data_IF_251977747694
#
_entry.id   IF_251977747694
#
_cell.length_a   1.000
_cell.length_b   1.000
_cell.length_c   1.000
_cell.angle_alpha   90.00
_cell.angle_beta   90.00
_cell.angle_gamma   90.00
#
_symmetry.space_group_name_H-M   'P 1'
#
loop_
_entity.id
_entity.type
_entity.pdbx_description
1 polymer ?
#
# COMPACT_ATOMS: atom_id res chain seq x y z
N UNK A 1 14.09 51.87 54.05
CA UNK A 1 15.18 52.13 52.91
C UNK A 1 16.58 51.36 53.38
N UNK A 2 15.81 49.81 53.05
CA UNK A 2 16.79 49.35 51.67
C UNK A 2 17.91 49.17 51.27
N UNK A 3 18.54 48.36 51.66
CA UNK A 3 20.05 47.63 51.10
C UNK A 3 19.87 46.51 50.92
N UNK A 4 19.88 45.80 49.52
CA UNK A 4 20.92 44.76 48.65
C UNK A 4 21.34 43.84 49.98
N UNK A 5 20.62 42.48 49.18
CA UNK A 5 21.63 41.49 49.21
C UNK A 5 21.25 40.70 48.10
N UNK A 6 22.21 39.91 47.11
CA UNK A 6 22.01 39.53 45.73
C UNK A 6 21.64 37.44 46.22
N UNK A 7 20.89 37.00 45.24
CA UNK A 7 20.76 35.60 45.38
C UNK A 7 20.63 34.60 44.03
N UNK A 8 21.75 34.16 43.69
CA UNK A 8 21.60 33.05 42.63
C UNK A 8 20.66 32.84 41.78
N UNK A 9 20.03 32.67 40.43
CA UNK A 9 18.79 31.61 40.10
C UNK A 9 19.55 30.43 39.67
N UNK A 10 19.09 29.76 39.91
CA UNK A 10 20.02 27.98 39.52
C UNK A 10 19.06 27.54 38.49
N UNK A 11 19.68 27.42 37.57
CA UNK A 11 19.48 26.73 36.09
C UNK A 11 19.42 25.42 36.48
N UNK A 12 17.99 24.92 36.51
CA UNK A 12 17.25 23.30 36.51
C UNK A 12 17.20 22.92 35.25
N UNK A 13 17.99 21.99 34.36
CA UNK A 13 17.89 21.63 32.89
C UNK A 13 16.55 21.06 32.87
N UNK A 14 15.55 21.13 32.41
CA UNK A 14 14.76 20.27 31.63
C UNK A 14 15.33 19.47 30.60
N UNK A 15 15.38 17.35 30.36
CA UNK A 15 15.54 17.29 29.42
C UNK A 15 14.67 16.99 28.71
N UNK A 16 14.69 16.51 27.38
CA UNK A 16 13.97 16.65 26.13
C UNK A 16 13.31 15.53 26.45
N UNK A 17 11.77 15.12 26.48
CA UNK A 17 11.53 14.04 26.19
C UNK A 17 11.77 13.17 24.61
N UNK A 18 12.09 11.96 24.82
CA UNK A 18 12.47 11.14 23.72
C UNK A 18 11.80 10.48 22.79
N UNK A 19 12.27 10.92 21.46
CA UNK A 19 11.85 10.53 20.28
C UNK A 19 11.60 8.99 20.28
N UNK A 20 10.94 8.16 21.06
CA UNK A 20 11.40 6.28 21.20
C UNK A 20 9.98 5.87 20.54
N UNK A 21 8.55 6.76 20.17
CA UNK A 21 7.88 6.41 19.38
C UNK A 21 8.20 5.67 18.24
N UNK A 22 8.51 6.42 17.04
CA UNK A 22 9.05 6.53 15.50
C UNK A 22 9.33 5.31 14.88
N UNK A 23 10.48 4.88 16.25
CA UNK A 23 11.81 4.15 15.65
C UNK A 23 10.89 2.48 15.37
N UNK A 24 9.82 2.38 16.73
CA UNK A 24 9.47 1.23 17.35
C UNK A 24 7.96 1.02 16.24
N UNK A 25 7.57 1.85 15.86
CA UNK A 25 6.27 2.23 14.52
C UNK A 25 6.81 2.05 13.66
N UNK A 26 7.99 2.24 12.94
CA UNK A 26 8.57 1.46 11.95
C UNK A 26 9.17 1.09 11.71
N UNK A 27 9.69 -0.01 12.49
CA UNK A 27 10.24 -1.85 12.90
C UNK A 27 8.58 -3.14 12.58
N UNK A 28 7.50 -1.98 13.19
CA UNK A 28 6.08 -2.78 13.02
C UNK A 28 5.55 -2.79 11.82
N UNK A 29 5.96 -1.73 10.90
CA UNK A 29 5.09 -1.18 9.76
C UNK A 29 5.52 -1.81 8.50
N UNK A 30 7.10 -1.50 8.96
CA UNK A 30 8.14 -1.84 7.31
C UNK A 30 8.12 -3.48 7.24
N UNK A 31 8.06 -4.45 8.80
CA UNK A 31 8.14 -5.81 8.89
C UNK A 31 6.74 -6.39 8.65
N UNK A 32 5.63 -5.81 9.14
CA UNK A 32 4.31 -6.54 8.24
C UNK A 32 4.32 -6.14 6.78
N UNK A 33 4.75 -5.05 6.23
CA UNK A 33 4.71 -5.13 4.57
C UNK A 33 5.49 -6.30 4.14
N UNK A 34 6.72 -6.50 4.73
CA UNK A 34 7.66 -7.59 4.45
C UNK A 34 6.54 -8.60 4.22
N UNK A 35 5.92 -8.91 5.51
CA UNK A 35 5.13 -10.28 5.89
C UNK A 35 4.39 -10.51 4.87
N UNK A 36 3.39 -9.17 4.72
CA UNK A 36 2.15 -9.14 3.46
C UNK A 36 2.57 -9.53 2.28
N UNK A 37 3.77 -9.10 2.09
CA UNK A 37 4.65 -9.38 0.73
C UNK A 37 4.84 -10.68 0.69
N UNK A 38 5.66 -11.31 1.81
CA UNK A 38 6.09 -12.74 2.08
C UNK A 38 5.09 -14.18 1.87
N UNK A 39 3.90 -13.80 2.66
CA UNK A 39 3.17 -13.99 2.72
C UNK A 39 2.54 -14.05 1.53
N UNK A 40 1.83 -12.95 1.05
CA UNK A 40 1.50 -13.14 -0.63
C UNK A 40 2.48 -13.84 -1.21
N UNK A 41 3.65 -14.23 -1.27
CA UNK A 41 4.44 -14.77 -2.36
C UNK A 41 4.48 -16.21 -1.94
N UNK A 42 4.55 -16.33 -0.39
CA UNK A 42 3.95 -17.74 -0.11
C UNK A 42 2.75 -18.14 -0.62
N UNK A 43 1.37 -17.70 -0.24
CA UNK A 43 0.17 -18.42 -0.88
C UNK A 43 0.03 -18.24 -2.50
N UNK A 44 0.60 -17.49 -3.27
CA UNK A 44 0.91 -17.72 -4.55
C UNK A 44 1.84 -18.98 -4.87
N UNK A 45 2.57 -19.02 -4.26
CA UNK A 45 3.66 -20.78 -4.40
C UNK A 45 3.13 -21.92 -3.66
N UNK A 46 2.23 -21.64 -2.79
CA UNK A 46 1.81 -23.10 -1.88
C UNK A 46 0.29 -23.55 -2.03
N UNK A 47 -0.62 -22.41 -2.38
CA UNK A 47 -1.95 -21.87 -2.27
C UNK A 47 -2.84 -22.13 -3.38
N UNK A 48 -2.04 -21.38 -4.54
CA UNK A 48 -2.27 -21.33 -5.67
C UNK A 48 -1.26 -21.59 -6.21
N UNK A 49 -1.02 -23.45 -6.28
CA UNK A 49 0.09 -23.63 -6.93
C UNK A 49 0.68 -23.37 -8.15
N UNK A 50 2.46 -23.01 -8.35
CA UNK A 50 2.98 -22.82 -9.17
C UNK A 50 1.86 -23.59 -10.58
N UNK A 51 1.78 -22.88 -11.42
CA UNK A 51 1.38 -23.58 -12.32
C UNK A 51 2.52 -24.59 -13.42
N UNK A 52 2.21 -25.55 -12.78
CA UNK A 52 2.88 -27.24 -13.59
C UNK A 52 2.98 -27.31 -14.59
N UNK A 53 4.16 -26.43 -15.71
CA UNK A 53 3.83 -26.97 -16.76
C UNK A 53 4.06 -28.25 -17.06
N UNK A 54 2.71 -28.50 -17.76
CA UNK A 54 2.34 -29.76 -18.13
C UNK A 54 3.38 -30.15 -18.90
N UNK A 55 4.19 -30.91 -18.20
CA UNK A 55 5.39 -31.59 -19.36
C UNK A 55 3.98 -32.87 -20.00
N UNK A 56 3.92 -32.87 -21.43
CA UNK A 56 3.27 -33.77 -22.11
C UNK A 56 3.34 -34.98 -21.74
N UNK A 57 2.68 -35.87 -21.42
CA UNK A 57 2.57 -37.00 -21.33
C UNK A 57 2.97 -37.75 -22.48
N UNK A 58 4.20 -38.44 -22.39
CA UNK A 58 4.76 -39.20 -23.48
C UNK A 58 3.53 -40.00 -24.11
N UNK A 59 2.79 -39.53 -25.31
CA UNK A 59 2.39 -40.34 -26.59
C UNK A 59 3.07 -40.61 -27.05
N UNK A 60 3.19 -42.71 -27.15
CA UNK A 60 3.29 -43.41 -28.21
C UNK A 60 3.57 -42.94 -29.17
N UNK A 61 4.62 -43.14 -30.07
CA UNK A 61 4.31 -42.82 -31.36
C UNK A 61 3.70 -43.35 -32.07
N UNK A 62 2.85 -43.01 -32.97
CA UNK A 62 2.10 -43.40 -34.17
C UNK A 62 2.46 -42.12 -35.18
N UNK A 63 3.26 -42.74 -36.47
CA UNK A 63 3.61 -41.98 -37.12
C UNK A 63 2.51 -41.94 -38.24
N UNK A 64 2.09 -39.98 -38.33
CA UNK A 64 0.94 -40.04 -38.89
C UNK A 64 -0.19 -38.87 -38.37
N UNK A 65 0.24 -38.32 -37.90
CA UNK A 65 -1.10 -36.62 -38.11
C UNK A 65 0.04 -35.47 -37.61
N UNK A 66 -0.07 -34.17 -38.38
CA UNK A 66 0.38 -32.95 -38.35
C UNK A 66 -0.85 -32.13 -37.52
N UNK A 67 -1.13 -32.34 -36.16
CA UNK A 67 -2.11 -31.32 -35.59
C UNK A 67 -0.98 -30.10 -35.27
N UNK A 68 -1.53 -29.43 -36.61
CA UNK A 68 -1.62 -27.48 -36.39
C UNK A 68 -3.02 -27.43 -35.29
N UNK A 69 -2.55 -25.98 -34.48
CA UNK A 69 -3.15 -26.14 -33.92
C UNK A 69 -4.08 -24.93 -34.67
N UNK A 70 -5.69 -24.80 -34.71
CA UNK A 70 -6.07 -23.86 -35.57
C UNK A 70 -5.25 -22.68 -35.39
N UNK A 71 -5.53 -22.20 -37.13
CA UNK A 71 -4.60 -20.82 -37.00
C UNK A 71 -5.63 -19.65 -36.98
N UNK A 72 -5.55 -19.21 -35.98
CA UNK A 72 -6.52 -17.93 -35.01
C UNK A 72 -5.60 -16.94 -35.62
N UNK A 73 -6.93 -16.24 -36.46
CA UNK A 73 -6.26 -14.92 -37.19
C UNK A 73 -5.50 -13.95 -36.01
N UNK A 74 -4.33 -13.26 -35.67
CA UNK A 74 -4.07 -12.63 -35.19
C UNK A 74 -4.60 -11.54 -34.96
N UNK A 75 -5.22 -11.19 -35.82
CA UNK A 75 -6.21 -9.71 -35.95
C UNK A 75 -7.33 -9.95 -34.69
N UNK A 76 -8.04 -11.29 -34.56
CA UNK A 76 -8.68 -11.33 -33.38
C UNK A 76 -8.61 -11.09 -32.23
N UNK A 77 -7.21 -11.39 -31.68
CA UNK A 77 -6.98 -11.86 -30.28
C UNK A 77 -6.51 -9.92 -30.33
N UNK A 78 -6.37 -9.61 -28.69
CA UNK A 78 -5.13 -8.71 -28.25
C UNK A 78 -4.00 -8.66 -28.88
N UNK A 79 -3.44 -7.83 -29.29
CA UNK A 79 -1.40 -7.83 -29.95
C UNK A 79 -0.99 -8.13 -28.52
N UNK A 80 -0.11 -9.53 -28.87
CA UNK A 80 0.91 -9.55 -27.90
C UNK A 80 2.19 -8.95 -27.26
N UNK A 81 2.33 -7.76 -28.10
CA UNK A 81 3.16 -7.25 -28.10
C UNK A 81 2.50 -5.32 -28.22
N UNK A 82 3.04 -4.74 -27.58
CA UNK A 82 2.17 -2.90 -28.15
C UNK A 82 3.75 -1.90 -28.19
N UNK A 83 4.40 -0.83 -29.11
CA UNK A 83 5.50 -0.18 -29.59
C UNK A 83 4.64 1.28 -29.19
N UNK A 84 5.75 2.18 -28.67
CA UNK A 84 5.10 3.37 -28.84
C UNK A 84 4.84 4.15 -30.31
N UNK A 85 3.51 4.23 -30.67
CA UNK A 85 3.12 5.34 -31.76
C UNK A 85 3.89 6.33 -32.20
N UNK A 86 3.96 7.07 -30.85
CA UNK A 86 4.48 8.40 -31.37
C UNK A 86 5.99 8.54 -31.13
N UNK A 87 6.90 8.84 -31.89
CA UNK A 87 9.05 8.88 -31.79
C UNK A 87 8.83 9.58 -30.65
N UNK A 88 10.02 9.00 -29.80
CA UNK A 88 10.64 10.57 -29.09
C UNK A 88 11.42 11.29 -29.90
N UNK A 89 12.06 12.37 -29.04
CA UNK A 89 12.24 13.64 -29.46
C UNK A 89 11.57 14.49 -30.17
N UNK A 90 10.14 13.96 -30.68
CA UNK A 90 8.96 14.93 -31.16
C UNK A 90 8.47 16.26 -30.19
N UNK A 91 8.30 16.92 -30.61
CA UNK A 91 7.90 18.47 -30.15
C UNK A 91 6.17 18.23 -29.97
N UNK A 92 5.83 18.63 -28.89
CA UNK A 92 4.25 18.29 -28.14
C UNK A 92 3.79 18.84 -27.16
N UNK A 93 2.56 19.30 -27.14
CA UNK A 93 1.51 20.62 -26.84
C UNK A 93 1.08 19.69 -25.80
N UNK A 94 0.73 19.75 -24.34
CA UNK A 94 0.12 19.58 -23.31
C UNK A 94 -1.06 20.96 -22.65
N UNK A 95 -2.79 20.27 -23.53
CA UNK A 95 -3.24 21.24 -23.30
C UNK A 95 -3.78 20.51 -21.65
N UNK A 96 -4.47 21.70 -20.93
CA UNK A 96 -5.00 20.66 -20.11
C UNK A 96 -6.14 21.80 -19.19
N UNK A 97 -7.73 21.24 -19.08
CA UNK A 97 -8.53 21.98 -18.47
C UNK A 97 -9.12 21.44 -17.80
N UNK A 98 -9.96 22.33 -16.49
CA UNK A 98 -11.04 21.83 -15.43
C UNK A 98 -12.20 21.83 -16.01
N UNK A 99 -12.84 20.84 -15.81
CA UNK A 99 -14.70 20.90 -16.20
C UNK A 99 -15.47 20.00 -15.75
N UNK A 100 -16.96 20.35 -15.52
CA UNK A 100 -17.63 19.99 -14.37
C UNK A 100 -18.41 18.66 -15.41
N UNK A 101 -18.33 18.34 -16.36
CA UNK A 101 -18.79 17.63 -17.81
C UNK A 101 -18.52 16.06 -17.28
N UNK A 102 -19.64 15.30 -17.29
CA UNK A 102 -19.78 13.81 -16.52
C UNK A 102 -19.30 12.91 -17.64
N UNK A 103 -19.32 13.68 -19.16
CA UNK A 103 -18.76 12.25 -20.68
C UNK A 103 -17.55 12.90 -21.17
N UNK A 104 -16.46 13.66 -20.20
CA UNK A 104 -15.62 14.02 -21.60
C UNK A 104 -15.57 15.25 -22.63
N UNK A 105 -16.41 15.67 -22.30
CA UNK A 105 -17.18 16.57 -23.28
C UNK A 105 -17.23 18.10 -23.02
N UNK A 106 -15.64 18.14 -22.67
CA UNK A 106 -14.17 19.39 -22.30
C UNK A 106 -14.82 20.63 -23.44
N UNK A 107 -15.04 20.53 -24.46
CA UNK A 107 -15.32 21.46 -25.54
C UNK A 107 -16.35 21.29 -25.89
N UNK A 108 -17.32 21.86 -25.15
CA UNK A 108 -19.16 21.82 -25.23
C UNK A 108 -19.41 23.62 -26.05
N UNK A 109 -20.37 23.08 -26.75
CA UNK A 109 -21.41 24.83 -27.29
C UNK A 109 -22.51 24.99 -26.80
N UNK A 110 -22.53 24.49 -25.75
CA UNK A 110 -23.68 24.55 -24.58
C UNK A 110 -23.71 25.84 -23.17
N UNK A 111 -23.96 27.11 -24.04
CA UNK A 111 -23.82 28.07 -22.96
C UNK A 111 -23.89 27.96 -21.35
N UNK A 112 -25.26 27.25 -20.46
CA UNK A 112 -25.01 27.07 -19.21
C UNK A 112 -23.75 26.50 -18.90
N UNK A 113 -23.10 25.54 -19.88
CA UNK A 113 -21.98 24.57 -18.95
C UNK A 113 -20.75 25.71 -19.62
N UNK A 114 -20.91 26.33 -20.41
CA UNK A 114 -19.41 27.85 -20.83
C UNK A 114 -19.66 28.59 -19.38
N UNK A 115 -20.80 28.76 -19.37
CA UNK A 115 -21.14 29.84 -18.21
C UNK A 115 -20.74 29.10 -16.42
N UNK A 116 -21.02 28.01 -16.21
CA UNK A 116 -20.78 27.11 -15.28
C UNK A 116 -19.12 26.70 -14.92
N UNK A 117 -18.63 26.49 -16.28
CA UNK A 117 -16.58 26.02 -15.76
C UNK A 117 -15.92 27.50 -16.73
N UNK A 118 -16.57 28.82 -17.04
CA UNK A 118 -15.82 29.57 -17.34
C UNK A 118 -14.70 29.64 -16.79
N UNK A 119 -14.68 30.30 -15.14
CA UNK A 119 -13.61 30.30 -14.09
C UNK A 119 -12.65 29.75 -13.52
N UNK A 120 -12.99 28.41 -14.39
CA UNK A 120 -11.98 26.92 -14.28
C UNK A 120 -10.43 27.39 -15.20
N UNK A 121 -9.14 26.66 -14.75
CA UNK A 121 -8.33 26.52 -15.16
C UNK A 121 -8.64 26.17 -16.43
N UNK A 122 -7.84 26.72 -17.22
CA UNK A 122 -7.08 26.27 -18.69
C UNK A 122 -6.09 26.60 -19.50
N UNK A 123 -5.20 26.08 -19.62
CA UNK A 123 -3.81 26.29 -20.31
C UNK A 123 -2.85 25.16 -20.91
N UNK A 124 -1.91 25.80 -21.75
CA UNK A 124 -1.22 24.86 -22.18
C UNK A 124 0.17 24.84 -22.25
N UNK A 125 0.95 23.59 -21.78
CA UNK A 125 2.42 23.59 -21.80
C UNK A 125 2.68 23.34 -23.63
N UNK A 126 3.40 24.42 -24.00
CA UNK A 126 4.00 24.68 -25.57
C UNK A 126 5.04 23.64 -25.65
N UNK A 127 5.55 23.10 -26.62
CA UNK A 127 6.68 23.02 -27.55
C UNK A 127 7.53 22.16 -26.64
N UNK A 128 7.40 21.19 -25.77
CA UNK A 128 8.19 20.23 -24.92
C UNK A 128 8.78 19.23 -25.72
N UNK A 129 9.65 18.87 -25.59
CA UNK A 129 10.10 17.54 -26.58
C UNK A 129 10.18 15.98 -25.48
N UNK A 130 9.23 15.41 -26.27
CA UNK A 130 8.83 13.92 -25.57
C UNK A 130 10.34 13.11 -25.63
N UNK A 131 10.35 12.50 -24.49
CA UNK A 131 11.82 11.88 -24.03
C UNK A 131 12.84 12.79 -23.00
N UNK A 132 12.59 13.99 -23.13
CA UNK A 132 12.97 14.77 -22.19
C UNK A 132 13.06 14.71 -20.95
N UNK A 133 14.07 14.00 -20.41
CA UNK A 133 14.11 13.85 -18.55
C UNK A 133 14.19 15.01 -17.47
N UNK A 134 14.49 16.17 -18.05
CA UNK A 134 14.69 17.28 -17.40
C UNK A 134 13.28 18.38 -17.87
N UNK A 135 12.46 18.33 -18.72
CA UNK A 135 11.14 18.74 -19.07
C UNK A 135 10.12 18.95 -17.81
N UNK A 136 11.01 19.44 -16.90
CA UNK A 136 10.03 19.39 -15.62
C UNK A 136 8.77 20.96 -15.95
N UNK A 137 7.34 20.65 -15.41
CA UNK A 137 7.01 22.31 -15.82
C UNK A 137 5.89 21.98 -14.56
N UNK A 138 5.71 23.31 -14.02
CA UNK A 138 4.46 23.78 -12.90
C UNK A 138 3.65 24.61 -13.53
N UNK A 139 2.23 24.79 -13.29
CA UNK A 139 1.50 25.47 -13.30
C UNK A 139 0.53 26.00 -11.84
N UNK A 140 -0.04 27.09 -11.19
CA UNK A 140 -0.11 27.42 -10.18
C UNK A 140 -1.54 28.20 -9.99
N UNK A 141 -2.60 27.56 -9.51
CA UNK A 141 -4.24 28.35 -9.91
C UNK A 141 -4.23 28.33 -8.79
N UNK A 142 -5.56 29.50 -8.14
CA UNK A 142 -6.73 29.49 -7.24
C UNK A 142 -8.04 29.09 -7.88
N UNK A 143 -8.44 27.76 -7.52
CA UNK A 143 -9.59 27.37 -8.23
C UNK A 143 -10.34 27.26 -7.67
N UNK A 144 -11.63 28.27 -7.63
CA UNK A 144 -13.03 29.01 -7.47
C UNK A 144 -14.06 27.39 -8.00
N UNK A 145 -14.58 26.94 -6.68
CA UNK A 145 -15.44 26.01 -7.36
C UNK A 145 -17.04 26.67 -8.06
N UNK A 146 -17.31 25.58 -8.71
CA UNK A 146 -18.85 26.10 -9.13
C UNK A 146 -19.07 25.32 -8.51
N UNK A 147 -21.03 25.81 -7.64
CA UNK A 147 -21.72 26.08 -7.24
C UNK A 147 -22.15 24.00 -7.08
N UNK A 148 -21.49 23.89 -8.21
CA UNK A 148 -22.41 22.14 -8.58
C UNK A 148 -21.30 21.12 -7.75
N UNK A 149 -20.10 21.87 -7.73
CA UNK A 149 -18.92 20.90 -7.02
C UNK A 149 -19.14 21.17 -5.50
N UNK A 150 -19.02 21.95 -5.06
CA UNK A 150 -19.80 22.12 -3.86
C UNK A 150 -20.88 21.64 -3.50
N UNK A 151 -21.77 21.26 -4.16
CA UNK A 151 -23.17 20.26 -3.82
C UNK A 151 -22.35 18.99 -4.05
N UNK A 152 -21.55 18.25 -4.09
CA UNK A 152 -21.05 17.10 -4.07
C UNK A 152 -21.39 16.89 -5.63
N UNK A 153 -20.44 17.62 -6.59
CA UNK A 153 -20.31 17.37 -7.54
C UNK A 153 -19.22 17.11 -8.17
N UNK A 154 -18.25 16.05 -9.27
CA UNK A 154 -17.55 15.76 -9.74
C UNK A 154 -16.42 16.98 -10.29
N UNK A 155 -15.12 17.42 -10.10
CA UNK A 155 -14.52 18.31 -10.84
C UNK A 155 -13.28 17.24 -11.97
N UNK A 156 -13.53 17.38 -13.45
CA UNK A 156 -12.26 16.52 -13.80
C UNK A 156 -10.70 17.43 -14.47
N UNK A 157 -10.34 16.74 -14.66
CA UNK A 157 -9.28 17.37 -15.33
C UNK A 157 -9.11 16.80 -16.85
N UNK A 158 -9.44 17.32 -17.72
CA UNK A 158 -9.07 17.04 -19.49
C UNK A 158 -7.86 17.51 -19.87
N UNK A 159 -6.94 16.42 -19.85
CA UNK A 159 -5.19 16.35 -20.49
C UNK A 159 -5.82 15.44 -21.76
N UNK A 160 -5.02 16.93 -22.69
CA UNK A 160 -4.68 16.80 -24.13
C UNK A 160 -3.07 16.85 -24.68
N UNK A 161 -3.01 15.84 -25.07
CA UNK A 161 -1.84 15.70 -25.73
C UNK A 161 -1.72 16.08 -27.00
N UNK A 162 -1.46 16.76 -27.51
CA UNK A 162 -1.08 16.79 -29.46
C UNK A 162 0.40 16.94 -30.05
N UNK A 163 0.20 16.17 -31.21
CA UNK A 163 1.96 16.85 -31.91
C UNK A 163 0.96 17.90 -33.08
N UNK A 164 2.29 17.50 -34.05
CA UNK A 164 2.51 18.63 -34.92
C UNK A 164 1.46 20.13 -34.61
N UNK A 165 1.16 20.40 -34.07
CA UNK A 165 0.03 21.44 -33.73
C UNK A 165 -0.97 21.68 -34.06
N UNK A 166 -1.60 20.03 -33.92
CA UNK A 166 -2.95 19.87 -33.87
C UNK A 166 -3.61 20.67 -32.59
N UNK A 167 -5.02 21.69 -32.68
CA UNK A 167 -5.62 21.85 -31.38
C UNK A 167 -6.49 20.38 -31.05
N UNK A 168 -7.29 20.73 -29.95
CA UNK A 168 -7.77 19.73 -28.99
C UNK A 168 -9.08 19.80 -29.42
N UNK A 169 -9.34 21.15 -29.65
CA UNK A 169 -10.88 21.32 -30.06
C UNK A 169 -11.37 20.95 -31.06
N UNK A 170 -12.55 19.79 -31.07
CA UNK A 170 -13.08 19.59 -32.33
C UNK A 170 -13.66 20.45 -33.36
N UNK A 171 -14.02 21.73 -33.07
CA UNK A 171 -14.69 22.72 -33.82
C UNK A 171 -13.44 23.47 -34.40
N UNK A 172 -12.68 23.23 -34.28
CA UNK A 172 -11.59 23.94 -34.66
C UNK A 172 -10.37 23.39 -36.44
N UNK A 173 -9.94 24.00 -37.17
CA UNK A 173 -9.32 24.26 -38.11
C UNK A 173 -8.59 22.97 -37.92
N UNK A 174 -7.71 23.13 -37.30
CA UNK A 174 -6.46 22.34 -36.92
C UNK A 174 -6.83 21.55 -35.97
N UNK A 175 -8.01 20.93 -35.80
CA UNK A 175 -8.22 19.61 -35.34
C UNK A 175 -7.79 18.45 -36.21
N UNK A 176 -6.99 17.45 -35.84
CA UNK A 176 -6.58 16.06 -36.35
C UNK A 176 -7.23 14.68 -35.08
N UNK A 177 -7.95 13.97 -35.05
CA UNK A 177 -7.53 13.23 -34.03
C UNK A 177 -6.82 11.95 -33.91
N UNK A 178 -6.09 11.45 -35.08
CA UNK A 178 -4.91 10.89 -35.51
C UNK A 178 -3.74 11.19 -34.43
N UNK A 179 -3.22 12.75 -34.21
CA UNK A 179 -2.42 14.02 -33.41
C UNK A 179 -3.04 14.17 -31.84
N UNK A 180 -3.87 13.72 -31.59
CA UNK A 180 -4.42 14.15 -30.63
C UNK A 180 -4.87 12.74 -29.18
N UNK A 181 -4.04 12.34 -28.54
CA UNK A 181 -4.21 11.63 -27.24
C UNK A 181 -4.68 12.48 -26.13
N UNK A 182 -6.06 11.89 -25.43
CA UNK A 182 -6.70 12.22 -24.75
C UNK A 182 -6.99 11.50 -22.87
N UNK A 183 -6.61 12.23 -22.36
CA UNK A 183 -6.64 11.32 -20.54
C UNK A 183 -7.88 12.40 -19.72
N UNK A 184 -8.29 11.47 -18.89
CA UNK A 184 -9.39 12.42 -17.94
C UNK A 184 -8.94 11.71 -16.78
N UNK A 185 -9.36 12.58 -15.52
CA UNK A 185 -8.94 12.20 -14.18
C UNK A 185 -10.01 13.26 -13.32
N UNK A 186 -10.53 12.41 -12.72
CA UNK A 186 -11.05 12.92 -11.51
C UNK A 186 -10.51 13.81 -10.41
N UNK A 187 -10.55 14.88 -10.56
CA UNK A 187 -9.99 15.63 -8.76
C UNK A 187 -10.85 15.60 -7.97
N UNK A 188 -11.68 15.38 -7.47
CA UNK A 188 -12.74 15.50 -6.79
C UNK A 188 -12.89 13.84 -6.20
N UNK A 189 -11.98 13.01 -5.73
CA UNK A 189 -11.97 11.75 -5.32
C UNK A 189 -13.11 11.80 -4.09
N UNK A 190 -14.27 10.78 -3.98
CA UNK A 190 -15.35 10.36 -3.02
C UNK A 190 -14.60 9.65 -1.98
N UNK A 191 -14.05 10.32 -0.79
CA UNK A 191 -13.71 9.23 0.09
C UNK A 191 -14.17 9.41 2.00
N UNK A 192 -14.18 8.43 2.24
CA UNK A 192 -14.82 8.66 3.57
C UNK A 192 -14.42 9.92 4.42
N UNK A 193 -15.21 10.88 5.32
CA UNK A 193 -14.31 11.67 6.17
C UNK A 193 -13.67 11.35 7.21
N UNK A 194 -12.53 12.14 7.24
CA UNK A 194 -10.93 11.58 8.45
C UNK A 194 -12.36 12.01 9.45
N UNK A 195 -11.94 10.94 10.49
CA UNK A 195 -12.76 11.26 11.90
C UNK A 195 -11.22 12.06 12.70
N UNK A 196 -11.89 13.26 12.97
CA UNK A 196 -11.20 14.23 13.87
C UNK A 196 -11.46 13.56 15.25
N UNK A 197 -10.02 12.95 15.60
CA UNK A 197 -9.97 12.69 17.09
C UNK A 197 -9.89 14.07 17.84
N UNK A 198 -10.66 14.22 18.64
CA UNK A 198 -11.05 15.18 19.66
C UNK A 198 -10.27 14.65 20.95
N UNK A 199 -8.83 15.47 20.37
CA UNK A 199 -8.25 14.92 21.97
C UNK A 199 -9.19 15.71 23.05
N UNK A 200 -9.21 14.77 24.15
CA UNK A 200 -9.98 15.44 25.70
C UNK A 200 -8.26 15.35 26.33
N UNK A 201 -8.28 16.48 26.72
CA UNK A 201 -7.48 17.09 27.83
C UNK A 201 -7.62 16.89 29.63
N UNK A 202 -6.93 15.62 29.35
CA UNK A 202 -6.60 14.76 30.38
C UNK A 202 -6.30 15.42 31.55
N UNK A 203 -5.05 16.24 31.51
CA UNK A 203 -4.94 17.26 32.78
C UNK A 203 -5.37 18.59 32.88
N UNK A 204 -6.58 18.26 33.42
CA UNK A 204 -7.49 19.58 33.69
C UNK A 204 -7.54 19.60 35.51
N UNK A 205 -6.85 19.88 36.53
CA UNK A 205 -7.10 20.15 37.95
C UNK A 205 -8.39 20.80 38.21
N UNK A 206 -9.52 20.40 38.79
CA UNK A 206 -10.58 20.60 40.00
C UNK A 206 -10.69 22.01 39.53
N UNK A 207 -12.30 22.21 39.28
CA UNK A 207 -12.96 22.49 40.36
C UNK A 207 -14.27 22.90 39.60
N UNK A 208 -15.83 22.32 39.79
CA UNK A 208 -16.57 23.24 39.65
C UNK A 208 -17.78 22.31 39.34
N UNK A 209 -18.91 21.82 39.89
CA UNK A 209 -19.88 21.31 39.68
C UNK A 209 -20.02 19.88 38.63
N UNK A 210 -20.54 18.55 39.26
CA UNK A 210 -21.19 18.11 38.68
C UNK A 210 -22.24 18.48 38.16
N UNK A 211 -22.11 18.39 36.78
CA UNK A 211 -23.54 18.18 35.46
C UNK A 211 -22.86 16.92 34.90
N UNK A 212 -23.52 16.05 34.97
CA UNK A 212 -23.91 14.93 34.06
C UNK A 212 -23.73 15.03 32.58
N UNK A 213 -22.55 15.60 32.36
CA UNK A 213 -22.36 15.51 30.73
C UNK A 213 -22.52 14.53 30.27
N UNK A 214 -23.38 13.79 29.57
CA UNK A 214 -23.36 12.62 28.49
C UNK A 214 -22.07 11.83 28.59
N UNK A 215 -22.25 10.90 28.50
CA UNK A 215 -21.46 9.84 27.23
C UNK A 215 -22.06 10.27 26.15
N UNK A 216 -21.42 11.08 25.12
CA UNK A 216 -21.39 11.28 23.98
C UNK A 216 -20.85 9.84 23.49
N UNK A 217 -22.25 9.27 23.74
CA UNK A 217 -21.38 8.13 22.70
C UNK A 217 -21.09 8.66 21.15
N UNK A 218 -19.61 7.77 21.43
CA UNK A 218 -18.99 8.57 19.78
C UNK A 218 -20.29 8.12 18.85
N UNK A 219 -20.81 8.79 18.57
CA UNK A 219 -21.94 8.98 17.22
C UNK A 219 -20.96 8.36 16.55
N UNK A 220 -21.37 6.69 15.95
CA UNK A 220 -21.10 6.41 15.09
C UNK A 220 -21.46 7.14 13.79
N UNK A 221 -20.82 7.90 13.88
CA UNK A 221 -21.07 9.27 12.24
C UNK A 221 -21.03 8.05 11.41
N UNK A 222 -22.03 7.12 10.45
CA UNK A 222 -21.60 6.05 9.81
C UNK A 222 -20.61 7.10 8.56
N UNK A 223 -19.88 6.31 8.15
CA UNK A 223 -18.38 6.47 7.19
C UNK A 223 -19.01 7.70 5.84
N UNK A 224 -19.26 8.81 6.01
CA UNK A 224 -20.45 9.84 4.87
C UNK A 224 -19.18 9.83 3.85
N UNK A 225 -19.17 9.41 2.74
CA UNK A 225 -18.58 9.83 1.24
C UNK A 225 -18.67 10.94 1.28
N UNK A 226 -17.46 11.62 1.06
CA UNK A 226 -17.69 13.57 0.59
C UNK A 226 -16.69 13.46 -0.32
N UNK A 227 -16.85 14.64 -1.15
CA UNK A 227 -15.70 14.98 -2.55
C UNK A 227 -14.37 15.83 -1.48
N UNK A 228 -13.39 15.03 -1.72
CA UNK A 228 -12.07 15.68 -1.40
C UNK A 228 -11.47 16.23 -2.17
N UNK A 229 -10.46 17.27 -1.94
CA UNK A 229 -9.65 17.86 -2.47
C UNK A 229 -8.16 17.68 -2.20
N UNK A 230 -6.84 17.36 -3.57
CA UNK A 230 -5.74 17.35 -3.06
C UNK A 230 -5.18 18.32 -3.99
N UNK A 231 -3.96 19.21 -3.16
CA UNK A 231 -3.53 20.79 -3.59
C UNK A 231 -2.46 20.59 -4.44
N UNK A 232 -2.21 19.31 -4.93
CA UNK A 232 -0.92 18.94 -5.76
C UNK A 232 -1.50 17.72 -6.58
N UNK A 233 -1.21 17.75 -7.90
CA UNK A 233 -1.71 16.85 -9.09
C UNK A 233 -0.46 16.92 -10.01
N UNK A 234 0.26 15.55 -9.95
CA UNK A 234 1.48 15.23 -10.70
C UNK A 234 1.29 14.31 -12.12
N UNK A 235 1.22 14.79 -13.00
CA UNK A 235 1.19 14.36 -14.40
C UNK A 235 2.42 13.55 -14.85
N UNK A 236 2.41 12.84 -14.36
CA UNK A 236 3.52 12.21 -15.63
C UNK A 236 3.45 11.44 -16.58
N UNK A 237 4.37 11.53 -17.56
CA UNK A 237 4.13 10.96 -18.84
C UNK A 237 5.54 10.02 -19.39
N UNK A 238 5.10 9.04 -19.68
CA UNK A 238 6.14 7.46 -19.92
C UNK A 238 6.84 7.72 -21.11
N UNK A 239 8.36 8.24 -20.64
CA UNK A 239 9.34 8.35 -21.86
C UNK A 239 10.71 8.15 -22.01
N UNK A 240 10.11 6.78 -22.41
CA UNK A 240 11.46 5.58 -22.41
C UNK A 240 11.13 4.55 -23.85
N UNK A 241 10.08 4.83 -24.08
CA UNK A 241 9.65 4.23 -25.53
C UNK A 241 9.69 2.59 -25.49
N UNK A 242 9.33 1.99 -24.12
CA UNK A 242 9.94 0.70 -24.11
C UNK A 242 9.12 -0.23 -25.23
N UNK A 243 9.16 -1.49 -25.77
CA UNK A 243 7.53 -2.57 -26.09
C UNK A 243 7.53 -3.05 -25.28
N UNK A 244 6.35 -3.47 -24.62
CA UNK A 244 5.17 -3.42 -23.63
C UNK A 244 4.86 -5.27 -24.03
N UNK A 245 5.16 -6.10 -23.62
CA UNK A 245 4.07 -7.49 -23.56
C UNK A 245 2.70 -7.09 -23.13
N UNK A 246 2.00 -6.51 -23.53
CA UNK A 246 0.54 -6.58 -23.71
C UNK A 246 -0.19 -7.27 -23.13
N UNK A 247 -0.17 -8.50 -23.73
CA UNK A 247 -1.54 -9.71 -23.41
C UNK A 247 -1.05 -10.49 -22.08
N UNK A 248 -0.02 -9.76 -21.05
CA UNK A 248 0.76 -10.34 -19.65
C UNK A 248 0.98 -9.19 -19.06
N UNK A 249 0.04 -7.99 -19.41
CA UNK A 249 0.30 -6.74 -18.41
C UNK A 249 -0.73 -6.82 -17.63
N UNK A 250 0.06 -6.71 -15.94
CA UNK A 250 -1.02 -6.21 -14.98
C UNK A 250 -2.42 -5.37 -15.06
N UNK A 251 -3.56 -5.68 -14.52
CA UNK A 251 -4.59 -4.73 -14.94
C UNK A 251 -4.50 -3.52 -14.72
N UNK A 252 -3.80 -3.11 -13.26
CA UNK A 252 -3.13 -1.47 -13.02
C UNK A 252 -2.77 -0.93 -13.82
N UNK A 253 -1.83 -1.54 -14.64
CA UNK A 253 -0.79 -0.73 -15.17
C UNK A 253 -1.29 -0.78 -17.07
N UNK A 254 -2.54 -1.80 -17.48
CA UNK A 254 -3.38 -1.89 -18.60
C UNK A 254 -4.53 -0.67 -18.54
N UNK A 255 -4.34 -0.42 -17.72
CA UNK A 255 -5.55 0.77 -17.53
C UNK A 255 -4.88 2.13 -18.21
N UNK A 256 -3.73 2.24 -18.48
CA UNK A 256 -2.94 3.51 -18.65
C UNK A 256 -2.87 3.47 -20.08
N UNK A 257 -2.55 2.00 -20.67
CA UNK A 257 -2.02 1.60 -21.97
C UNK A 257 -3.34 1.95 -22.73
N UNK A 258 -3.28 2.92 -23.35
CA UNK A 258 -4.24 3.14 -24.76
C UNK A 258 -3.55 2.61 -26.15
N UNK A 259 -4.08 1.29 -26.67
CA UNK A 259 -3.62 1.00 -27.94
C UNK A 259 -4.23 2.12 -29.63
N UNK A 260 -3.73 2.07 -30.11
CA UNK A 260 -4.30 2.82 -31.11
C UNK A 260 -5.14 2.04 -32.01
N UNK A 261 -6.40 2.16 -32.17
CA UNK A 261 -7.12 1.67 -32.88
C UNK A 261 -7.05 1.03 -34.33
N UNK A 262 -7.08 -0.29 -34.89
CA UNK A 262 -6.70 -0.57 -36.22
C UNK A 262 -5.27 -0.41 -37.03
N UNK A 263 -4.17 0.10 -35.74
CA UNK A 263 -2.86 0.06 -36.10
C UNK A 263 -2.20 -1.03 -35.60
N UNK A 264 -1.77 -2.54 -36.30
CA UNK A 264 -0.66 -3.65 -36.00
C UNK A 264 0.33 -3.50 -37.12
N UNK A 265 1.22 -4.28 -36.87
CA UNK A 265 2.06 -4.89 -37.94
C UNK A 265 1.66 -5.60 -38.78
N UNK A 266 2.61 -5.82 -39.68
CA UNK A 266 2.15 -7.19 -40.67
C UNK A 266 1.79 -8.14 -40.17
N UNK A 267 2.09 -8.98 -39.18
CA UNK A 267 2.12 -9.87 -38.74
C UNK A 267 0.84 -9.61 -37.73
N UNK A 268 0.10 -9.03 -37.42
CA UNK A 268 -1.08 -8.64 -36.65
C UNK A 268 -0.73 -8.94 -35.42
N UNK A 269 0.87 -9.03 -34.80
CA UNK A 269 1.27 -9.72 -33.32
C UNK A 269 1.47 -8.52 -32.22
N UNK A 270 1.76 -7.13 -32.94
CA UNK A 270 2.24 -6.07 -32.65
C UNK A 270 1.23 -5.14 -32.90
N UNK A 271 0.91 -4.39 -31.37
CA UNK A 271 0.20 -3.21 -31.63
C UNK A 271 0.77 -2.15 -31.76
N UNK A 272 0.00 -0.93 -31.59
CA UNK A 272 0.94 0.41 -31.42
C UNK A 272 -0.07 1.37 -30.47
N UNK A 273 0.64 2.04 -29.02
CA UNK A 273 0.00 2.52 -28.14
C UNK A 273 0.22 3.67 -28.14
N UNK A 274 -0.80 4.37 -27.46
CA UNK A 274 -0.41 6.09 -27.34
C UNK A 274 0.37 6.23 -26.61
N UNK A 275 1.32 7.79 -26.28
CA UNK A 275 1.91 8.07 -25.20
C UNK A 275 1.13 8.32 -23.58
N UNK A 276 1.69 7.41 -22.79
CA UNK A 276 0.87 7.11 -21.43
C UNK A 276 1.08 8.51 -20.42
N UNK A 277 0.31 9.17 -20.09
CA UNK A 277 -0.34 9.89 -18.93
C UNK A 277 -0.48 9.58 -17.83
N UNK A 278 0.25 9.10 -16.90
CA UNK A 278 0.39 8.57 -15.72
C UNK A 278 -0.26 10.07 -14.51
N UNK A 279 -1.30 10.21 -14.17
CA UNK A 279 -1.93 10.93 -12.81
C UNK A 279 -1.18 9.93 -11.21
N UNK A 280 -0.17 11.06 -11.25
CA UNK A 280 1.09 9.95 -10.47
C UNK A 280 0.19 10.62 -8.80
N UNK A 281 -0.55 9.46 -7.95
CA UNK A 281 -1.11 10.35 -6.76
C UNK A 281 -0.49 9.21 -5.30
N UNK A 282 0.95 8.58 -5.77
CA UNK A 282 1.41 7.54 -5.36
C UNK A 282 1.87 7.99 -3.85
N UNK A 283 1.85 9.79 -3.90
CA UNK A 283 2.72 10.16 -2.58
C UNK A 283 1.75 11.11 -1.92
N UNK A 284 0.19 10.93 -2.65
CA UNK A 284 -0.82 11.29 -1.58
C UNK A 284 -0.56 10.57 -0.16
N UNK A 285 -0.85 11.44 0.98
CA UNK A 285 -1.67 10.89 1.88
C UNK A 285 -2.68 11.47 2.35
N UNK A 286 -3.76 11.07 2.91
CA UNK A 286 -5.12 11.26 3.30
C UNK A 286 -5.22 12.69 3.78
N UNK A 287 -4.16 12.96 5.09
CA UNK A 287 -3.85 14.17 5.83
C UNK A 287 -3.90 15.52 4.92
N UNK A 288 -3.57 15.34 3.76
CA UNK A 288 -3.37 16.28 2.53
C UNK A 288 -4.95 16.40 1.66
N UNK A 289 -5.62 15.57 2.20
CA UNK A 289 -7.34 15.72 1.39
C UNK A 289 -7.93 16.96 2.39
N UNK A 290 -8.51 17.74 1.83
CA UNK A 290 -9.25 18.62 1.90
C UNK A 290 -10.70 18.41 1.78
N UNK A 291 -12.03 18.35 2.35
CA UNK A 291 -12.92 17.99 2.19
C UNK A 291 -13.79 19.41 1.61
N UNK A 292 -14.47 19.23 0.57
CA UNK A 292 -15.19 20.23 -0.22
C UNK A 292 -16.60 20.29 0.25
N UNK A 293 -16.37 21.38 0.85
CA UNK A 293 -17.76 21.96 1.60
C UNK A 293 -18.32 23.68 1.31
N UNK A 294 -19.01 24.36 1.43
CA UNK A 294 -19.76 25.38 1.55
C UNK A 294 -18.72 26.54 2.01
N UNK A 295 -18.03 26.07 3.01
CA UNK A 295 -16.57 26.84 4.01
C UNK A 295 -15.73 26.79 2.70
N UNK A 296 -15.35 26.04 1.72
CA UNK A 296 -14.08 25.75 0.83
C UNK A 296 -14.47 26.19 -0.12
N UNK A 297 -14.95 27.92 -0.69
CA UNK A 297 -15.32 27.96 -2.16
C UNK A 297 -14.24 28.21 -3.08
N UNK A 298 -12.79 28.06 -2.80
CA UNK A 298 -11.71 28.36 -3.49
C UNK A 298 -11.05 27.72 -3.21
N UNK A 299 -9.86 26.73 -3.80
CA UNK A 299 -8.55 25.89 -2.84
C UNK A 299 -7.45 25.82 -3.85
N UNK A 300 -6.39 26.24 -3.70
CA UNK A 300 -4.85 26.34 -4.33
C UNK A 300 -4.94 24.52 -4.90
N UNK A 301 -3.94 24.77 -6.43
CA UNK A 301 -4.38 23.70 -6.95
C UNK A 301 -2.87 23.98 -8.13
N UNK A 302 -1.91 23.15 -7.98
CA UNK A 302 -0.42 23.44 -8.31
C UNK A 302 -0.56 21.86 -9.28
N UNK A 303 -0.58 21.75 -10.24
CA UNK A 303 -0.04 20.90 -11.50
C UNK A 303 1.15 20.76 -11.73
N UNK A 304 1.78 19.65 -11.63
CA UNK A 304 3.32 19.14 -11.96
C UNK A 304 3.50 18.71 -13.33
N UNK A 305 4.31 18.80 -14.33
CA UNK A 305 4.58 18.10 -15.26
C UNK A 305 5.55 17.26 -15.13
N UNK A 306 5.93 16.19 -15.07
CA UNK A 306 6.92 15.49 -15.50
C UNK A 306 7.21 14.18 -16.20
N UNK A 307 8.39 13.84 -17.19
CA UNK A 307 8.67 12.70 -17.36
C UNK A 307 8.91 11.71 -15.94
N UNK A 308 8.70 10.27 -16.85
CA UNK A 308 9.00 9.27 -16.01
C UNK A 308 9.39 7.95 -17.41
N UNK A 309 10.07 7.10 -16.06
CA UNK A 309 10.19 5.63 -17.29
C UNK A 309 9.05 4.59 -17.13
N UNK A 310 9.06 3.94 -17.92
CA UNK A 310 8.28 2.49 -17.54
C UNK A 310 7.83 2.09 -16.61
N UNK A 311 8.98 1.56 -15.97
CA UNK A 311 9.52 0.79 -14.52
C UNK A 311 8.96 1.40 -13.40
N UNK A 312 9.33 2.77 -13.53
CA UNK A 312 8.73 3.54 -12.08
C UNK A 312 7.18 4.07 -12.15
N UNK A 313 6.38 3.96 -13.71
CA UNK A 313 5.01 4.00 -13.71
C UNK A 313 4.55 2.06 -13.30
N UNK A 314 5.19 1.88 -13.78
CA UNK A 314 4.75 0.40 -13.60
C UNK A 314 4.70 -0.21 -12.09
N UNK A 315 5.31 0.54 -11.35
CA UNK A 315 5.98 0.16 -9.80
C UNK A 315 4.69 0.74 -9.05
N UNK A 316 4.52 2.33 -9.61
CA UNK A 316 3.98 2.64 -8.85
C UNK A 316 2.16 2.44 -9.06
N UNK A 317 1.96 2.13 -10.14
CA UNK A 317 0.75 1.90 -10.39
C UNK A 317 0.18 0.92 -10.01
N UNK A 318 0.81 -0.28 -10.06
CA UNK A 318 0.85 -1.67 -9.11
C UNK A 318 0.62 -1.82 -7.64
N UNK A 319 2.01 -0.48 -6.67
CA UNK A 319 1.77 -0.33 -5.81
C UNK A 319 0.04 0.39 -5.03
N UNK A 320 -0.27 1.72 -6.20
CA UNK A 320 -0.95 2.22 -5.77
C UNK A 320 -2.23 1.70 -5.95
N UNK A 321 -2.38 0.52 -6.89
CA UNK A 321 -3.49 -0.41 -6.80
C UNK A 321 -3.68 -1.26 -5.80
N UNK A 322 -2.78 -2.23 -4.82
CA UNK A 322 -2.00 -2.82 -4.28
C UNK A 322 -2.61 -2.37 -2.66
N UNK A 323 -2.46 -0.89 -2.53
CA UNK A 323 -3.10 0.16 -1.25
C UNK A 323 -4.32 0.69 -1.52
N UNK A 324 -4.89 0.36 -2.53
CA UNK A 324 -6.59 0.75 -2.56
C UNK A 324 -6.67 -0.47 -2.35
N UNK A 325 -6.54 -1.53 -2.67
CA UNK A 325 -7.20 -2.96 -2.39
C UNK A 325 -7.03 -3.36 -1.18
N UNK A 326 -5.92 -3.22 -0.47
CA UNK A 326 -5.65 -3.23 0.95
C UNK A 326 -6.24 -2.81 1.71
N UNK A 327 -6.25 -1.40 1.56
CA UNK A 327 -7.15 -0.76 2.35
C UNK A 327 -9.03 -0.81 2.05
N UNK A 328 -9.30 -1.03 0.46
CA UNK A 328 -10.75 -1.96 0.64
C UNK A 328 -11.00 -3.21 1.41
N UNK A 329 -9.70 -4.05 1.89
CA UNK A 329 -10.19 -5.41 2.46
C UNK A 329 -10.18 -5.30 3.92
N UNK A 330 -9.20 -4.27 4.48
CA UNK A 330 -8.95 -4.36 5.92
C UNK A 330 -9.52 -3.14 6.46
N UNK A 331 -9.98 -2.07 5.38
CA UNK A 331 -10.97 -0.98 5.93
C UNK A 331 -9.45 0.30 6.48
N UNK A 332 -10.59 1.25 7.60
CA UNK A 332 -9.66 2.70 7.60
C UNK A 332 -8.43 2.12 8.42
N UNK A 333 -8.24 1.23 9.01
CA UNK A 333 -6.82 1.11 10.19
C UNK A 333 -5.89 0.75 9.32
N UNK A 334 -5.36 -0.23 7.96
CA UNK A 334 -4.90 -0.38 6.76
C UNK A 334 -4.26 0.96 6.15
N UNK A 335 -5.42 1.67 5.72
CA UNK A 335 -5.01 3.00 4.94
C UNK A 335 -4.61 3.83 5.52
N UNK A 336 -4.13 3.88 7.36
CA UNK A 336 -4.03 4.59 7.98
C UNK A 336 -2.07 3.86 7.92
N UNK A 337 -1.80 3.15 8.21
CA UNK A 337 -1.12 2.36 8.23
C UNK A 337 0.29 2.63 6.72
N UNK A 338 -0.82 2.68 5.77
CA UNK A 338 -0.24 2.68 4.52
C UNK A 338 0.16 4.02 4.56
N UNK A 339 -0.49 5.24 4.88
CA UNK A 339 0.24 6.46 4.84
C UNK A 339 1.19 6.49 5.87
N UNK A 340 0.80 6.29 6.81
CA UNK A 340 2.54 6.37 7.71
C UNK A 340 3.75 5.62 6.99
N UNK A 341 3.42 4.39 6.12
CA UNK A 341 4.06 3.85 5.38
C UNK A 341 5.13 5.31 4.41
N UNK A 342 4.17 5.43 3.15
CA UNK A 342 4.25 6.91 2.78
C UNK A 342 5.03 8.06 3.16
N UNK A 343 4.36 8.67 4.57
CA UNK A 343 5.02 9.42 5.36
C UNK A 343 6.51 9.41 5.35
N UNK A 344 6.68 8.26 5.94
CA UNK A 344 8.26 7.61 6.41
C UNK A 344 9.33 8.07 5.41
N UNK A 345 8.78 7.49 3.79
CA UNK A 345 9.45 7.42 2.72
C UNK A 345 10.20 8.98 2.21
N UNK A 346 8.56 9.44 2.40
CA UNK A 346 8.71 10.81 2.49
C UNK A 346 9.59 11.71 3.08
N UNK A 347 9.49 11.55 4.69
CA UNK A 347 9.74 12.75 5.50
C UNK A 347 11.60 11.73 6.07
N UNK A 348 11.26 10.76 6.14
CA UNK A 348 12.88 10.18 6.44
C UNK A 348 13.62 10.02 5.55
N UNK A 349 15.29 10.20 5.65
CA UNK A 349 16.08 9.99 4.97
C UNK A 349 16.17 8.96 4.63
N UNK A 350 16.67 8.51 2.94
CA UNK A 350 16.49 7.36 2.67
C UNK A 350 17.72 6.43 3.48
N UNK A 351 18.56 6.81 3.96
CA UNK A 351 20.03 6.19 4.00
C UNK A 351 19.35 5.54 5.15
N UNK A 352 18.95 6.28 6.51
CA UNK A 352 18.64 6.03 7.86
C UNK A 352 17.46 4.85 7.24
N UNK A 353 16.77 4.91 6.53
CA UNK A 353 15.84 3.73 6.39
C UNK A 353 16.19 2.82 5.79
N UNK A 354 17.03 2.50 4.81
CA UNK A 354 17.93 1.63 4.08
C UNK A 354 18.55 1.25 5.26
N UNK A 355 19.62 1.72 6.25
CA UNK A 355 20.16 0.83 7.39
C UNK A 355 18.96 -0.06 8.56
N UNK A 356 18.20 0.64 8.69
CA UNK A 356 17.08 0.47 9.55
C UNK A 356 16.36 -0.98 8.81
N UNK A 357 16.15 -0.69 7.55
CA UNK A 357 15.93 -2.10 6.45
C UNK A 357 16.56 -2.97 7.12
N UNK A 358 18.17 -3.00 6.80
CA UNK A 358 19.30 -4.03 6.66
C UNK A 358 18.95 -4.53 8.06
N UNK A 359 19.16 -3.66 9.09
CA UNK A 359 19.84 -4.23 10.35
C UNK A 359 18.35 -5.00 10.43
N UNK A 360 16.86 -5.02 10.41
CA UNK A 360 15.84 -5.20 10.79
C UNK A 360 15.98 -6.80 9.59
N UNK A 361 16.51 -6.71 8.58
CA UNK A 361 16.79 -7.68 7.68
C UNK A 361 17.55 -8.86 8.18
N UNK A 362 18.59 -8.17 8.99
CA UNK A 362 19.45 -9.24 9.88
C UNK A 362 18.91 -9.60 10.84
N UNK A 363 18.30 -9.53 11.82
CA UNK A 363 17.31 -9.76 12.91
C UNK A 363 16.88 -10.77 12.36
N UNK A 364 15.82 -10.67 11.81
CA UNK A 364 14.97 -11.79 11.27
C UNK A 364 15.61 -12.96 10.61
N UNK A 365 16.76 -13.12 9.80
CA UNK A 365 17.66 -13.87 9.63
C UNK A 365 18.66 -14.44 11.15
N UNK A 366 18.94 -13.89 11.71
CA UNK A 366 19.79 -13.82 13.35
C UNK A 366 18.60 -14.67 13.49
N UNK A 367 17.76 -14.24 13.89
CA UNK A 367 16.20 -15.31 14.63
C UNK A 367 16.19 -16.71 14.28
N UNK A 368 16.20 -16.52 13.07
CA UNK A 368 15.59 -17.38 12.22
C UNK A 368 16.86 -19.03 11.93
N UNK A 369 17.95 -18.22 12.02
CA UNK A 369 18.84 -19.17 12.39
C UNK A 369 19.49 -19.58 14.07
N UNK A 370 19.31 -19.05 15.09
CA UNK A 370 18.69 -19.35 16.42
C UNK A 370 17.84 -20.07 16.14
N UNK A 371 16.69 -19.92 15.97
CA UNK A 371 15.71 -20.84 15.83
C UNK A 371 15.93 -22.41 15.21
N UNK A 372 16.69 -22.22 14.14
CA UNK A 372 17.02 -23.60 13.70
C UNK A 372 18.28 -24.15 14.61
N UNK A 373 19.00 -23.40 14.85
CA UNK A 373 20.03 -24.19 16.19
C UNK A 373 19.24 -24.45 17.22
N UNK A 374 18.39 -23.88 17.88
CA UNK A 374 17.60 -24.72 18.70
C UNK A 374 16.84 -25.71 18.38
N UNK A 375 15.85 -25.85 17.19
CA UNK A 375 15.23 -27.30 16.82
C UNK A 375 16.46 -28.53 16.78
N UNK A 376 17.41 -28.32 16.46
CA UNK A 376 18.67 -28.48 15.94
C UNK A 376 19.20 -29.28 17.45
N UNK A 377 19.32 -28.67 18.25
CA UNK A 377 19.71 -29.45 19.72
C UNK A 377 18.37 -29.56 19.97
N UNK A 378 17.54 -29.58 20.32
CA UNK A 378 16.32 -30.07 21.26
C UNK A 378 16.33 -31.54 20.10
N UNK A 379 16.33 -31.64 18.76
CA UNK A 379 16.24 -33.16 18.14
C UNK A 379 17.36 -33.95 18.46
N UNK A 380 18.16 -33.87 19.16
CA UNK A 380 18.98 -35.18 19.80
C UNK A 380 18.98 -35.16 21.29
N UNK A 381 18.09 -34.20 22.13
CA UNK A 381 18.14 -35.09 23.50
C UNK A 381 16.77 -35.50 23.96
N UNK A 382 17.52 -36.32 25.20
CA UNK A 382 16.35 -37.36 24.96
C UNK A 382 15.87 -37.07 26.96
N UNK A 383 16.83 -36.37 27.58
CA UNK A 383 16.38 -35.72 28.81
C UNK A 383 16.14 -34.71 29.06
N UNK A 384 15.11 -34.09 29.94
CA UNK A 384 14.60 -32.59 30.73
C UNK A 384 14.20 -32.80 31.85
N UNK A 385 14.73 -31.58 33.05
CA UNK A 385 14.11 -31.43 34.16
C UNK A 385 13.55 -30.37 33.48
N UNK A 386 12.56 -29.79 33.58
CA UNK A 386 12.41 -28.02 33.84
C UNK A 386 11.70 -27.29 32.84
N UNK A 387 11.44 -28.00 31.24
CA UNK A 387 10.43 -27.88 30.21
C UNK A 387 8.90 -27.08 30.67
N UNK A 388 8.53 -27.69 31.40
CA UNK A 388 6.89 -27.45 31.53
C UNK A 388 6.74 -26.29 32.40
N UNK A 389 7.87 -25.53 33.10
CA UNK A 389 7.80 -24.50 33.77
C UNK A 389 8.21 -23.20 32.96
N UNK A 390 9.13 -23.31 31.54
CA UNK A 390 9.13 -22.87 30.63
C UNK A 390 8.08 -22.45 29.62
N UNK A 391 7.27 -23.83 29.40
CA UNK A 391 6.26 -23.61 28.28
C UNK A 391 5.40 -22.74 28.88
N UNK A 392 4.70 -22.84 30.43
CA UNK A 392 3.70 -22.25 31.40
C UNK A 392 4.33 -20.51 31.49
N UNK A 393 5.00 -20.37 31.76
CA UNK A 393 5.56 -18.83 31.77
C UNK A 393 5.64 -17.82 30.19
N UNK A 394 5.85 -19.22 28.76
CA UNK A 394 5.45 -18.15 27.55
C UNK A 394 4.60 -18.74 27.50
N UNK A 395 3.45 -19.01 27.80
CA UNK A 395 2.08 -19.09 27.83
C UNK A 395 1.16 -17.69 28.30
N UNK A 396 2.08 -17.51 30.13
CA UNK A 396 1.65 -16.09 30.74
C UNK A 396 2.04 -15.19 29.57
N UNK A 397 3.50 -15.24 29.11
CA UNK A 397 4.04 -13.97 28.03
C UNK A 397 2.76 -13.63 27.30
N UNK A 398 2.45 -14.96 26.30
CA UNK A 398 1.70 -14.58 25.34
C UNK A 398 0.41 -14.21 25.72
N UNK A 399 -0.10 -14.77 26.51
CA UNK A 399 -1.58 -14.20 26.93
C UNK A 399 -1.45 -12.66 27.75
N UNK A 400 0.08 -12.61 28.24
CA UNK A 400 -0.08 -10.73 28.15
C UNK A 400 0.02 -9.99 27.17
N UNK A 401 0.87 -10.43 25.87
CA UNK A 401 1.41 -9.70 24.88
C UNK A 401 -0.42 -9.64 23.86
N UNK A 402 -1.50 -10.54 24.16
CA UNK A 402 -2.43 -10.88 23.38
C UNK A 402 -3.40 -9.61 24.46
N UNK A 403 -3.33 -9.45 25.49
CA UNK A 403 -4.56 -8.50 25.92
C UNK A 403 -3.96 -7.06 25.91
N UNK A 404 -2.38 -7.00 25.51
CA UNK A 404 -2.40 -5.82 25.32
C UNK A 404 -1.26 -6.04 23.53
N UNK A 405 -2.52 -6.16 22.23
CA UNK A 405 -2.57 -6.20 21.51
C UNK A 405 -2.52 -4.86 20.61
N UNK A 406 -3.28 -4.01 20.86
CA UNK A 406 -3.02 -2.90 21.20
C UNK A 406 -1.55 -1.95 20.70
N UNK A 407 -1.02 -2.39 21.10
CA UNK A 407 0.61 -1.46 21.57
C UNK A 407 1.52 -2.65 21.15
N UNK A 408 0.68 -3.80 20.93
CA UNK A 408 1.70 -5.10 20.53
C UNK A 408 2.17 -5.50 19.28
N UNK A 409 3.13 -5.71 18.03
CA UNK A 409 2.97 -5.74 16.56
C UNK A 409 2.26 -7.56 16.73
N UNK A 410 1.56 -7.51 15.53
CA UNK A 410 1.08 -8.95 15.46
C UNK A 410 2.44 -10.04 15.25
N UNK A 411 3.75 -9.57 14.84
CA UNK A 411 4.29 -10.30 14.50
C UNK A 411 5.60 -10.64 16.17
N UNK A 412 5.43 -9.87 17.11
CA UNK A 412 5.74 -10.36 18.40
C UNK A 412 4.79 -11.58 19.04
N UNK A 413 3.51 -11.16 18.82
CA UNK A 413 3.15 -12.03 19.04
C UNK A 413 2.52 -13.09 18.54
N UNK A 414 2.83 -13.43 16.76
CA UNK A 414 3.00 -14.58 16.37
C UNK A 414 4.37 -15.03 16.67
N UNK A 415 5.46 -14.40 16.74
CA UNK A 415 6.73 -15.22 17.29
C UNK A 415 6.81 -15.76 18.76
N UNK A 416 6.33 -14.62 19.56
CA UNK A 416 5.82 -15.56 21.39
C UNK A 416 4.55 -16.79 21.15
N UNK A 417 3.67 -16.38 20.09
CA UNK A 417 2.69 -17.95 19.76
C UNK A 417 3.58 -19.17 19.05
N UNK A 418 4.43 -18.93 17.72
CA UNK A 418 5.39 -19.88 17.56
C UNK A 418 6.26 -20.33 18.42
N UNK A 419 6.97 -19.45 19.53
CA UNK A 419 7.50 -20.13 20.61
C UNK A 419 7.11 -21.18 21.68
N UNK A 420 5.59 -20.88 21.91
CA UNK A 420 5.08 -21.69 22.52
C UNK A 420 4.63 -23.19 21.85
N UNK A 421 3.95 -23.04 20.60
CA UNK A 421 3.56 -24.05 19.63
C UNK A 421 5.32 -24.60 19.62
N UNK A 422 6.66 -24.38 19.58
CA UNK A 422 7.56 -25.22 19.49
C UNK A 422 8.08 -25.82 21.41
N UNK A 423 7.60 -24.86 22.11
CA UNK A 423 7.66 -25.56 23.83
C UNK A 423 6.58 -26.44 23.73
N UNK A 424 5.93 -26.71 23.31
CA UNK A 424 4.71 -27.72 23.22
C UNK A 424 5.18 -28.78 22.68
N UNK A 425 5.55 -28.77 21.65
CA UNK A 425 5.80 -29.69 20.38
C UNK A 425 7.37 -30.66 21.32
N UNK A 426 8.01 -29.90 22.23
CA UNK A 426 9.77 -30.27 22.43
C UNK A 426 8.60 -31.02 23.63
N UNK A 427 8.03 -30.82 24.94
CA UNK A 427 6.97 -31.39 26.06
C UNK A 427 6.67 -32.76 25.33
N UNK A 428 5.65 -33.10 23.78
CA UNK A 428 5.51 -33.66 23.14
C UNK A 428 6.02 -34.98 23.43
N UNK A 429 7.75 -34.53 23.05
CA UNK A 429 8.54 -35.52 22.69
C UNK A 429 9.61 -35.92 24.07
N UNK A 430 9.54 -35.10 24.94
CA UNK A 430 9.76 -35.72 26.72
C UNK A 430 9.00 -36.41 26.99
N UNK A 431 7.65 -36.40 27.14
CA UNK A 431 6.81 -37.12 28.15
C UNK A 431 6.06 -38.08 27.02
N UNK A 432 5.29 -38.59 27.56
CA UNK A 432 3.87 -39.52 26.94
C UNK A 432 3.31 -39.16 28.11
N UNK A 433 2.07 -38.03 27.53
CA UNK A 433 0.89 -37.51 28.12
C UNK A 433 -0.67 -38.66 27.96
N UNK A 434 -0.46 -39.40 28.90
CA UNK A 434 -1.64 -40.35 28.49
C UNK A 434 -3.01 -39.77 29.54
N UNK A 435 -4.10 -39.80 29.20
CA UNK A 435 -5.64 -39.36 30.01
C UNK A 435 -6.06 -40.76 30.67
N UNK A 436 -5.87 -41.30 31.77
CA UNK A 436 -6.35 -42.29 32.57
C UNK A 436 -7.34 -42.34 33.38
N UNK A 437 -8.33 -42.81 33.27
CA UNK A 437 -9.72 -42.62 34.44
C UNK A 437 -9.02 -42.80 35.95
N UNK A 438 -9.70 -41.88 36.87
CA UNK A 438 -8.97 -41.37 38.01
C UNK A 438 -9.27 -42.50 38.94
N UNK A 439 -8.33 -42.98 40.12
CA UNK A 439 -8.83 -43.70 41.21
C UNK A 439 -10.36 -43.55 41.67
N UNK A 440 -11.01 -44.69 42.35
CA UNK A 440 -12.20 -44.26 42.86
C UNK A 440 -12.10 -43.58 44.12
N UNK A 441 -13.12 -42.33 43.91
CA UNK A 441 -12.44 -41.41 44.85
C UNK A 441 -12.06 -40.11 44.79
N UNK A 442 -11.91 -39.67 43.23
CA UNK A 442 -10.78 -38.23 42.60
C UNK A 442 -11.72 -37.86 42.44
N UNK A 443 -11.99 -36.41 42.81
CA UNK A 443 -13.03 -35.13 42.57
C UNK A 443 -12.73 -35.00 40.98
N UNK A 444 -12.38 -35.08 40.01
CA UNK A 444 -12.21 -34.98 38.85
C UNK A 444 -11.46 -36.34 38.02
N UNK A 445 -12.80 -36.72 36.85
CA UNK A 445 -13.02 -38.10 36.57
C UNK A 445 -12.06 -38.72 35.93
N UNK A 446 -10.49 -37.74 35.30
CA UNK A 446 -9.54 -38.10 34.40
C UNK A 446 -8.52 -37.46 35.20
N UNK A 447 -7.28 -38.63 35.21
CA UNK A 447 -5.98 -38.13 35.90
C UNK A 447 -4.84 -37.82 34.40
N UNK A 448 -3.91 -36.80 34.47
CA UNK A 448 -3.17 -36.70 33.42
C UNK A 448 -2.16 -38.34 34.30
N UNK A 449 -2.03 -39.20 33.38
CA UNK A 449 -0.19 -39.79 33.53
C UNK A 449 0.56 -39.33 32.68
N UNK A 450 1.76 -38.89 33.64
CA UNK A 450 2.77 -38.02 32.91
C UNK A 450 4.22 -39.15 32.92
N UNK A 451 4.34 -40.04 31.82
CA UNK A 451 5.40 -41.13 32.00
C UNK A 451 6.90 -40.53 30.84
N UNK A 452 7.41 -40.02 31.73
CA UNK A 452 9.38 -39.85 31.16
C UNK A 452 9.79 -41.04 30.84
N UNK A 453 9.98 -40.06 29.11
CA UNK A 453 10.74 -41.34 28.15
C UNK A 453 12.01 -41.46 28.49
N UNK A 454 12.81 -41.10 29.40
CA UNK A 454 14.08 -40.91 30.08
C UNK A 454 14.84 -42.54 30.12
N UNK A 455 15.80 -42.87 30.05
CA UNK A 455 16.02 -44.37 30.11
C UNK A 455 17.25 -43.76 31.21
N UNK A 456 17.46 -43.82 32.51
CA UNK A 456 18.34 -43.16 33.10
C UNK A 456 19.76 -44.43 32.76
N UNK A 457 21.00 -44.03 32.72
CA UNK A 457 22.02 -44.54 32.47
C UNK A 457 22.63 -45.13 33.91
N UNK A 458 23.44 -45.58 33.75
CA UNK A 458 24.05 -46.95 34.58
C UNK A 458 24.81 -46.15 35.86
N UNK A 459 25.40 -45.06 35.63
CA UNK A 459 26.08 -44.14 36.65
C UNK A 459 24.79 -43.19 37.67
N UNK A 460 23.96 -42.70 36.77
CA UNK A 460 22.43 -42.26 37.21
C UNK A 460 21.71 -43.32 38.17
N UNK A 461 21.52 -44.64 37.91
CA UNK A 461 21.16 -45.89 38.80
C UNK A 461 22.06 -46.03 39.95
N UNK A 462 22.99 -45.19 40.02
CA UNK A 462 23.92 -45.54 40.89
C UNK A 462 23.46 -44.76 42.20
N UNK A 463 23.22 -43.34 41.73
CA UNK A 463 23.31 -42.05 42.65
C UNK A 463 21.60 -42.14 42.83
N UNK A 464 20.96 -42.87 42.53
CA UNK A 464 19.36 -42.91 43.29
C UNK A 464 19.22 -43.65 44.79
N UNK A 465 20.21 -42.32 45.69
CA UNK A 465 19.30 -42.66 47.13
C UNK A 465 18.71 -41.99 47.42
#
# INVERSE_FOLDING_TARGET
MAESQTAAVSAASGAPAQEESTLKKFFGIAQQLFLVWAISNLATKYFLGTPVPSQPAAASSKPGASNSAPDVNPWLLPPAQAQLAWQLGQKLDMHVQLSTAPQGQAFTTARWRKEQDKDLPKFVWPNFTFGDYNAVYSAEFNVKFPQSVLNNGSLWMDVFLTRNGANPDPYHTAFKPEDIHYYRKLLTPYLPRVKVRKEKKLLGGSDTSQTEEEETEEVVEADYIVPHWHRNVTLALVSDGVKIPYATLPPPVAEYVRLVPDRRDETGTTGFYNPIIFPNEFWHLREHYIEINSTTPSLPLKIVFQPMTFFKFQLFAAMTNGFKEAAKQQGAGASAELDEIKRMFIETNPWFLGLTGLVSLLHVVFEMLAFKSDVSHWRQKKEMVGIITNVFIQIVILLYLIDNNENTSWMILFGSGMGVLVEAWKVTKAVDISVIPAPAGSLIPYKLDIKDKHVLNEDEKKTQE
#
